data_IF_482637651016
#
_entry.id   IF_482637651016
#
_cell.length_a   1.000
_cell.length_b   1.000
_cell.length_c   1.000
_cell.angle_alpha   90.00
_cell.angle_beta   90.00
_cell.angle_gamma   90.00
#
_symmetry.space_group_name_H-M   'P 1'
#
loop_
_entity.id
_entity.type
_entity.pdbx_description
1 polymer ?
#
# COMPACT_ATOMS: atom_id res chain seq x y z
N UNK A 1 17.38 -2.62 15.04
CA UNK A 1 17.05 -3.60 14.46
C UNK A 1 16.73 -3.81 12.62
N UNK A 2 17.92 -5.05 12.73
CA UNK A 2 18.03 -4.62 10.82
C UNK A 2 16.92 -5.19 10.29
N UNK A 3 16.66 -4.20 9.55
CA UNK A 3 15.21 -4.75 8.94
C UNK A 3 15.75 -5.09 7.61
N UNK A 4 14.67 -5.73 6.61
CA UNK A 4 14.54 -6.03 5.05
C UNK A 4 15.41 -5.01 4.04
N UNK A 5 15.29 -3.98 4.81
CA UNK A 5 16.20 -2.70 3.71
C UNK A 5 17.63 -3.19 3.60
N UNK A 6 17.87 -3.51 5.03
CA UNK A 6 19.56 -3.68 5.38
C UNK A 6 19.49 -5.02 4.76
N UNK A 7 19.23 -6.13 4.13
CA UNK A 7 19.54 -7.30 3.92
C UNK A 7 20.59 -7.45 2.30
N UNK A 8 21.83 -8.27 2.24
CA UNK A 8 22.63 -8.14 0.73
C UNK A 8 22.44 -9.70 0.48
N UNK A 9 22.80 -9.68 -0.95
CA UNK A 9 22.47 -10.77 -1.88
C UNK A 9 23.12 -12.03 -1.28
N UNK A 10 23.95 -11.76 -0.58
CA UNK A 10 24.83 -12.83 0.03
C UNK A 10 24.19 -13.42 1.10
N UNK A 11 23.31 -12.79 1.77
CA UNK A 11 22.63 -12.64 3.43
C UNK A 11 21.36 -14.03 2.92
N UNK A 12 20.62 -13.87 1.74
CA UNK A 12 19.70 -14.71 1.61
C UNK A 12 19.56 -16.21 0.58
N UNK A 13 18.73 -16.67 1.04
CA UNK A 13 17.52 -16.97 1.68
C UNK A 13 18.47 -16.99 3.17
N UNK A 14 17.29 -16.34 4.43
CA UNK A 14 17.74 -16.42 5.60
C UNK A 14 16.02 -17.43 6.42
N UNK A 15 15.67 -18.77 6.09
CA UNK A 15 14.50 -19.09 5.83
C UNK A 15 14.50 -19.39 7.83
N UNK A 16 15.39 -19.86 8.26
CA UNK A 16 14.96 -19.93 9.77
C UNK A 16 15.44 -18.46 10.77
N UNK A 17 15.63 -17.34 10.08
CA UNK A 17 15.35 -16.16 10.06
C UNK A 17 16.61 -16.08 11.51
N UNK A 18 17.65 -16.78 11.40
CA UNK A 18 19.06 -16.80 11.95
C UNK A 18 19.87 -15.59 12.29
N UNK A 19 19.61 -14.70 10.93
CA UNK A 19 20.29 -13.15 10.69
C UNK A 19 19.65 -12.52 10.92
N UNK A 20 18.22 -12.57 10.95
CA UNK A 20 17.41 -10.80 10.31
C UNK A 20 16.92 -10.85 11.67
N UNK A 21 16.19 -12.21 12.67
CA UNK A 21 15.60 -12.24 13.32
C UNK A 21 14.07 -12.87 13.06
N UNK A 22 13.82 -12.68 11.88
CA UNK A 22 12.67 -13.33 11.48
C UNK A 22 13.38 -14.44 9.77
N UNK A 23 12.45 -15.53 9.67
CA UNK A 23 12.63 -15.70 7.93
C UNK A 23 12.35 -14.71 6.60
N UNK A 24 13.82 -14.42 6.16
CA UNK A 24 14.29 -13.69 5.20
C UNK A 24 13.66 -15.01 3.71
N UNK A 25 13.16 -14.70 3.06
CA UNK A 25 12.97 -14.88 1.44
C UNK A 25 13.68 -13.73 0.60
N UNK A 26 14.25 -14.43 -0.27
CA UNK A 26 14.03 -13.75 -1.84
C UNK A 26 12.79 -13.95 -2.60
N UNK A 27 12.52 -12.35 -3.32
CA UNK A 27 11.64 -12.45 -4.22
C UNK A 27 11.15 -13.84 -4.67
N UNK A 28 9.74 -13.96 -4.86
CA UNK A 28 8.72 -15.07 -5.33
C UNK A 28 9.68 -16.18 -5.19
N UNK A 29 10.03 -16.41 -3.70
CA UNK A 29 10.84 -17.34 -3.26
C UNK A 29 9.78 -17.90 -1.55
N UNK A 30 9.09 -16.67 -1.07
CA UNK A 30 8.48 -17.46 -0.30
C UNK A 30 7.26 -18.29 -0.11
N UNK A 31 7.47 -18.89 1.31
CA UNK A 31 6.07 -20.36 0.90
C UNK A 31 5.31 -19.47 0.91
N UNK A 32 3.90 -21.01 0.60
CA UNK A 32 2.64 -20.85 0.78
C UNK A 32 2.46 -20.45 1.96
N UNK A 33 0.75 -19.67 2.45
CA UNK A 33 0.47 -19.08 3.47
C UNK A 33 1.26 -17.79 3.69
N UNK A 34 2.11 -17.51 3.12
CA UNK A 34 2.57 -16.05 3.56
C UNK A 34 2.65 -15.09 2.53
N UNK A 35 1.99 -13.53 2.51
CA UNK A 35 1.33 -12.92 1.89
C UNK A 35 2.03 -11.20 2.53
N UNK A 36 2.12 -10.60 1.08
CA UNK A 36 2.45 -9.05 1.18
C UNK A 36 0.77 -8.53 1.72
N UNK A 37 0.58 -7.39 2.71
CA UNK A 37 -0.27 -6.78 2.49
C UNK A 37 -1.11 -5.89 1.78
N UNK A 38 -0.52 -5.76 0.50
CA UNK A 38 -0.78 -6.06 -1.08
C UNK A 38 -1.75 -6.97 -1.16
N UNK A 39 -1.53 -8.18 -1.17
CA UNK A 39 -1.58 -9.37 -1.44
C UNK A 39 -3.38 -9.33 -0.67
N UNK A 40 -2.89 -9.20 0.79
CA UNK A 40 -3.98 -9.53 1.75
C UNK A 40 -5.41 -8.55 1.21
N UNK A 41 -5.00 -7.12 0.73
CA UNK A 41 -6.19 -6.43 0.39
C UNK A 41 -6.61 -6.80 -1.35
N UNK A 42 -6.19 -7.46 -1.60
CA UNK A 42 -6.12 -8.46 -3.21
C UNK A 42 -7.89 -9.11 -3.43
N UNK A 43 -7.34 -10.29 -1.92
CA UNK A 43 -8.13 -11.33 -0.85
C UNK A 43 -9.61 -10.55 -0.19
N UNK A 44 -9.62 -9.25 -0.29
CA UNK A 44 -10.49 -9.08 0.12
C UNK A 44 -10.07 -9.02 2.44
N UNK A 45 -8.66 -9.50 2.53
CA UNK A 45 -8.20 -9.88 3.85
C UNK A 45 -7.96 -8.81 4.63
N UNK A 46 -7.42 -8.47 5.98
CA UNK A 46 -6.76 -7.54 6.79
C UNK A 46 -5.70 -8.33 7.56
N UNK A 47 -5.01 -7.56 7.89
CA UNK A 47 -4.06 -8.55 8.98
C UNK A 47 -4.21 -8.70 10.42
N UNK A 48 -5.86 -8.24 10.53
CA UNK A 48 -6.01 -8.68 12.01
C UNK A 48 -4.89 -8.44 13.08
N UNK A 49 -4.40 -7.12 12.95
CA UNK A 49 -3.24 -7.11 14.42
C UNK A 49 -1.84 -7.72 14.59
N UNK A 50 -2.03 -9.25 13.34
CA UNK A 50 -0.73 -9.67 13.83
C UNK A 50 0.15 -9.12 13.34
N UNK A 51 1.63 -9.49 13.86
CA UNK A 51 3.00 -8.98 13.59
C UNK A 51 3.37 -9.70 12.55
N UNK A 52 4.53 -8.87 11.76
CA UNK A 52 5.08 -9.40 10.34
C UNK A 52 5.79 -10.61 10.52
N UNK A 53 5.33 -11.88 9.86
CA UNK A 53 5.94 -13.19 10.23
C UNK A 53 7.44 -13.31 9.19
N UNK A 54 7.58 -12.87 8.47
CA UNK A 54 8.80 -12.74 7.73
C UNK A 54 9.03 -11.37 6.81
N UNK A 55 10.35 -11.53 6.06
CA UNK A 55 10.63 -10.70 5.38
C UNK A 55 10.68 -11.13 3.59
N UNK A 56 10.68 -10.22 2.66
CA UNK A 56 10.35 -10.84 0.92
C UNK A 56 11.29 -9.47 0.45
N UNK A 57 12.80 -9.85 0.25
CA UNK A 57 13.90 -9.06 -0.34
C UNK A 57 14.30 -8.86 -1.95
N UNK A 58 14.29 -8.49 -2.91
CA UNK A 58 14.93 -8.54 -4.08
C UNK A 58 16.41 -7.59 -3.61
N UNK A 59 17.45 -8.38 -3.44
CA UNK A 59 18.49 -7.65 -3.05
C UNK A 59 19.19 -6.89 -4.81
N UNK A 60 19.79 -5.80 -4.94
CA UNK A 60 20.88 -5.19 -5.88
C UNK A 60 21.87 -6.44 -6.07
N UNK A 61 22.48 -6.49 -7.21
CA UNK A 61 23.61 -7.27 -7.89
C UNK A 61 24.80 -6.50 -7.31
N UNK A 62 25.05 -5.39 -7.18
CA UNK A 62 26.31 -4.68 -6.78
C UNK A 62 25.99 -4.24 -5.73
N UNK A 63 25.06 -4.75 -4.58
CA UNK A 63 25.01 -4.02 -2.71
C UNK A 63 24.39 -2.97 -3.21
N UNK A 64 23.61 -2.32 -2.19
CA UNK A 64 22.77 -0.92 -1.26
C UNK A 64 21.36 -1.41 -1.46
N UNK A 65 20.67 -0.61 -0.93
CA UNK A 65 19.03 -0.66 -0.84
C UNK A 65 18.37 -1.95 -1.39
N UNK A 66 17.83 -2.84 -1.49
CA UNK A 66 17.11 -3.75 -1.78
C UNK A 66 16.10 -2.92 -3.14
N UNK A 67 16.62 -3.67 -3.89
CA UNK A 67 15.17 -3.13 -5.45
C UNK A 67 13.64 -3.21 -4.94
N UNK A 68 13.28 -3.92 -4.21
CA UNK A 68 12.13 -4.23 -3.64
C UNK A 68 12.46 -5.04 -2.31
N UNK A 69 11.64 -4.68 -1.02
CA UNK A 69 11.40 -5.49 0.17
C UNK A 69 9.73 -5.33 1.03
N UNK A 70 9.46 -6.12 1.33
CA UNK A 70 8.42 -6.39 1.61
C UNK A 70 8.10 -7.19 2.82
N UNK A 71 7.24 -6.60 3.54
CA UNK A 71 6.74 -7.52 5.12
C UNK A 71 5.85 -8.57 4.26
N UNK A 72 5.88 -9.68 5.00
CA UNK A 72 4.82 -10.83 4.60
C UNK A 72 4.32 -11.30 6.21
N UNK A 73 2.71 -11.72 5.80
CA UNK A 73 1.95 -11.70 7.37
C UNK A 73 1.31 -13.07 6.69
N UNK A 74 0.75 -14.00 7.54
CA UNK A 74 0.35 -14.85 7.58
C UNK A 74 -1.51 -14.78 7.16
N UNK A 75 -1.24 -15.59 6.65
CA UNK A 75 -3.42 -15.86 5.38
C UNK A 75 -4.07 -16.23 6.63
N UNK A 76 -3.38 -17.05 7.15
CA UNK A 76 -4.63 -18.22 8.40
C UNK A 76 -4.94 -17.06 9.60
N UNK A 77 -3.85 -16.06 9.87
CA UNK A 77 -4.12 -15.25 10.44
C UNK A 77 -5.09 -13.90 10.64
N UNK A 78 -4.94 -13.69 9.13
CA UNK A 78 -5.99 -12.55 8.63
C UNK A 78 -7.53 -12.92 8.44
N UNK A 79 -8.26 -11.46 8.86
CA UNK A 79 -9.70 -12.00 8.95
C UNK A 79 -10.43 -10.76 8.09
N UNK A 80 -11.22 -10.76 7.64
CA UNK A 80 -12.42 -10.08 6.31
C UNK A 80 -11.66 -8.92 6.42
N UNK A 81 -12.04 -8.05 5.72
CA UNK A 81 -11.47 -6.58 5.53
C UNK A 81 -13.13 -5.78 6.41
N UNK A 82 -12.81 -5.00 6.96
CA UNK A 82 -14.53 -4.38 7.87
C UNK A 82 -14.50 -3.80 6.59
N UNK A 83 -15.69 -3.71 6.17
CA UNK A 83 -16.72 -2.73 5.39
C UNK A 83 -16.87 -1.51 6.60
N UNK A 84 -17.32 -0.22 5.48
CA UNK A 84 -17.61 0.92 6.55
C UNK A 84 -19.42 1.02 6.48
N UNK A 85 -20.11 0.89 7.02
CA UNK A 85 -21.40 1.31 6.83
C UNK A 85 -21.77 2.44 6.24
N UNK A 86 -22.95 2.64 6.02
CA UNK A 86 -23.43 3.60 5.00
C UNK A 86 -23.38 5.20 5.81
N UNK A 87 -23.27 5.20 7.04
CA UNK A 87 -23.08 6.32 7.96
C UNK A 87 -21.77 6.69 7.74
N UNK A 88 -21.09 5.80 7.97
CA UNK A 88 -19.13 6.17 8.15
C UNK A 88 -19.10 6.58 6.53
N UNK A 89 -19.40 5.93 5.60
CA UNK A 89 -19.07 6.47 4.30
C UNK A 89 -19.60 7.72 3.96
N UNK A 90 -21.06 8.39 4.36
CA UNK A 90 -21.37 9.31 4.63
C UNK A 90 -20.75 10.93 5.00
N UNK A 91 -20.14 10.37 6.09
CA UNK A 91 -19.37 11.02 7.01
C UNK A 91 -17.67 11.35 6.10
N UNK A 92 -17.19 10.28 5.59
CA UNK A 92 -15.94 10.17 4.92
C UNK A 92 -15.93 11.11 3.55
N UNK A 93 -17.28 11.27 3.18
CA UNK A 93 -18.06 11.79 1.78
C UNK A 93 -17.74 13.59 2.39
N UNK A 94 -17.89 13.51 3.26
CA UNK A 94 -18.48 15.16 4.14
C UNK A 94 -17.00 15.64 4.16
N UNK A 95 -16.19 14.83 4.90
CA UNK A 95 -14.57 15.05 4.94
C UNK A 95 -13.49 15.22 3.84
N UNK A 96 -13.82 14.72 3.42
CA UNK A 96 -13.08 14.86 1.84
C UNK A 96 -12.88 16.01 0.98
N UNK A 97 -14.95 15.77 0.72
CA UNK A 97 -15.16 17.05 0.08
C UNK A 97 -14.75 18.66 0.58
N UNK A 98 -14.88 19.07 2.09
CA UNK A 98 -14.00 20.02 2.72
C UNK A 98 -12.66 20.25 3.03
N UNK A 99 -12.05 18.71 2.61
CA UNK A 99 -10.28 18.70 2.17
C UNK A 99 -10.25 19.32 0.96
N UNK A 100 -10.79 19.25 -0.22
CA UNK A 100 -11.21 19.56 -1.41
C UNK A 100 -11.08 21.10 -1.59
N UNK A 101 -12.19 21.13 -0.70
CA UNK A 101 -12.66 23.24 -0.72
C UNK A 101 -11.48 23.75 -0.02
N UNK A 102 -10.74 23.31 0.59
CA UNK A 102 -9.44 23.73 1.82
C UNK A 102 -8.15 23.93 0.85
N UNK A 103 -8.17 22.82 -0.28
CA UNK A 103 -6.92 23.08 -0.83
C UNK A 103 -7.09 23.81 -2.45
N UNK A 104 -8.54 24.02 -2.83
CA UNK A 104 -8.94 24.97 -3.41
C UNK A 104 -8.78 26.56 -3.38
N UNK A 105 -9.44 26.68 -1.80
CA UNK A 105 -9.12 28.01 -1.38
C UNK A 105 -7.66 28.07 -1.12
N UNK A 106 -6.63 27.57 -0.94
CA UNK A 106 -5.49 27.90 -0.79
C UNK A 106 -4.47 28.30 -2.32
N UNK A 107 -4.97 27.13 -3.38
CA UNK A 107 -5.10 27.81 -4.83
C UNK A 107 -5.80 28.94 -5.39
N UNK A 108 -6.30 29.74 -4.27
CA UNK A 108 -6.97 31.05 -4.47
C UNK A 108 -8.52 31.23 -5.26
N UNK A 109 -9.08 29.98 -4.82
CA UNK A 109 -9.93 30.06 -5.72
C UNK A 109 -10.98 30.20 -4.30
N UNK A 110 -12.47 30.43 -4.80
CA UNK A 110 -13.53 31.25 -3.76
C UNK A 110 -14.14 29.69 -3.99
N UNK A 111 -14.92 29.26 -2.08
CA UNK A 111 -15.42 27.89 -2.03
C UNK A 111 -16.35 27.53 -2.68
N UNK A 112 -17.35 29.01 -2.81
CA UNK A 112 -18.76 29.15 -3.63
C UNK A 112 -18.76 28.97 -4.88
N UNK A 113 -17.80 28.91 -6.06
CA UNK A 113 -17.24 28.36 -7.04
C UNK A 113 -16.96 27.20 -7.26
N UNK A 114 -16.13 26.39 -6.10
CA UNK A 114 -16.25 25.13 -6.06
C UNK A 114 -17.35 24.40 -6.44
N UNK A 115 -18.70 25.09 -5.95
CA UNK A 115 -20.48 24.02 -6.45
C UNK A 115 -20.53 24.59 -7.72
N UNK A 116 -20.17 25.67 -8.51
CA UNK A 116 -20.49 25.68 -9.94
C UNK A 116 -19.60 25.75 -10.97
N UNK A 117 -18.53 24.83 -10.72
CA UNK A 117 -17.73 24.28 -11.55
C UNK A 117 -18.01 22.75 -11.32
N UNK A 118 -18.78 22.20 -12.69
CA UNK A 118 -19.10 20.97 -13.02
C UNK A 118 -18.10 20.20 -13.35
N UNK A 119 -17.77 18.86 -12.90
CA UNK A 119 -16.86 18.30 -13.77
C UNK A 119 -16.91 18.51 -15.50
N UNK A 120 -15.91 19.06 -16.02
CA UNK A 120 -15.87 19.14 -17.49
C UNK A 120 -16.20 18.42 -18.18
N UNK A 121 -16.27 16.97 -17.62
CA UNK A 121 -15.29 15.68 -18.27
C UNK A 121 -13.98 15.55 -18.76
N UNK A 122 -13.20 14.63 -19.43
CA UNK A 122 -12.23 14.43 -19.52
C UNK A 122 -12.20 15.06 -20.82
N UNK A 123 -11.38 16.80 -20.56
CA UNK A 123 -10.92 17.28 -21.58
C UNK A 123 -10.10 16.86 -22.88
N UNK A 124 -9.76 15.83 -23.30
CA UNK A 124 -9.13 15.31 -23.92
C UNK A 124 -9.98 14.39 -25.15
N UNK A 125 -11.05 14.63 -24.95
CA UNK A 125 -12.14 13.84 -26.01
C UNK A 125 -12.53 15.11 -27.15
N UNK A 126 -12.00 16.34 -26.64
CA UNK A 126 -12.22 17.81 -27.60
C UNK A 126 -11.47 18.09 -28.79
N UNK A 127 -10.20 17.04 -29.21
CA UNK A 127 -9.40 17.44 -30.15
C UNK A 127 -8.29 16.61 -30.21
N UNK A 128 -8.60 15.27 -30.86
CA UNK A 128 -7.55 14.28 -32.09
C UNK A 128 -7.59 14.04 -33.33
N UNK A 129 -8.93 15.37 -33.57
CA UNK A 129 -9.15 14.99 -35.20
C UNK A 129 -8.08 16.11 -35.97
N UNK A 130 -6.94 15.46 -36.68
CA UNK A 130 -6.00 16.21 -37.59
C UNK A 130 -5.27 15.16 -38.49
#
# INVERSE_FOLDING_TARGET
MIGPKDVQRRDLPDPTGERFGLPTYEWRTAPAGLVTRRQLRAMRLRPNGQDYAAYLVQPRPHGGPPRNAAYLFRTDLAAPKREASPAQRAALAKANHERQLRVWERHGFDRADAEQVGDPGPQWEQGWDR
#
